data_IF_769146445093
#
_entry.id   IF_769146445093
#
_cell.length_a   1.000
_cell.length_b   1.000
_cell.length_c   1.000
_cell.angle_alpha   90.00
_cell.angle_beta   90.00
_cell.angle_gamma   90.00
#
_symmetry.space_group_name_H-M   'P 1'
#
loop_
_entity.id
_entity.type
_entity.pdbx_description
1 polymer ?
#
# COMPACT_ATOMS: atom_id res chain seq x y z
N UNK A 1 2.86 9.51 4.44
CA UNK A 1 4.15 8.84 4.33
C UNK A 1 4.64 8.63 2.95
N UNK A 2 5.65 9.58 3.02
CA UNK A 2 6.42 9.60 1.01
C UNK A 2 6.68 7.99 0.65
N UNK A 3 6.61 8.23 -0.57
CA UNK A 3 6.54 6.90 -1.31
C UNK A 3 7.61 6.29 -0.85
N UNK A 4 8.32 7.09 -1.20
CA UNK A 4 9.78 7.20 -1.28
C UNK A 4 10.44 5.91 0.27
N UNK A 5 9.45 6.44 1.41
CA UNK A 5 9.67 5.81 2.74
C UNK A 5 9.46 3.96 2.38
N UNK A 6 8.16 3.93 1.39
CA UNK A 6 7.22 3.33 1.22
C UNK A 6 8.19 1.77 0.96
N UNK A 7 8.56 2.41 -0.31
CA UNK A 7 9.68 1.77 -1.38
C UNK A 7 10.53 1.35 -0.51
N UNK A 8 10.96 1.77 0.10
CA UNK A 8 12.58 1.40 1.16
C UNK A 8 12.42 0.55 1.57
N UNK A 9 10.90 0.45 2.92
CA UNK A 9 10.59 -0.47 3.37
C UNK A 9 10.00 -1.41 2.89
N UNK A 10 9.55 -1.55 1.75
CA UNK A 10 9.01 -2.75 1.44
C UNK A 10 9.03 -4.24 1.13
N UNK A 11 9.69 -4.34 1.98
CA UNK A 11 10.01 -6.02 2.57
C UNK A 11 8.93 -6.25 3.97
N UNK A 12 8.94 -5.16 4.90
CA UNK A 12 8.03 -4.81 5.63
C UNK A 12 6.20 -4.71 5.21
N UNK A 13 6.52 -2.94 4.46
CA UNK A 13 5.16 -3.03 4.07
C UNK A 13 4.64 -3.80 3.58
N UNK A 14 5.32 -5.15 2.49
CA UNK A 14 4.57 -5.55 1.32
C UNK A 14 3.30 -6.23 2.07
N UNK A 15 3.35 -6.36 3.50
CA UNK A 15 2.29 -7.34 4.20
C UNK A 15 1.17 -6.50 4.53
N UNK A 16 1.55 -5.23 4.61
CA UNK A 16 0.53 -4.82 4.80
C UNK A 16 -0.30 -4.52 3.49
N UNK A 17 0.32 -4.01 2.36
CA UNK A 17 -0.41 -4.36 0.99
C UNK A 17 -0.91 -5.45 0.95
N UNK A 18 -0.05 -6.47 1.52
CA UNK A 18 -1.43 -8.09 1.37
C UNK A 18 -2.81 -7.75 2.14
N UNK A 19 -2.51 -7.29 3.29
CA UNK A 19 -3.53 -7.66 4.73
C UNK A 19 -5.14 -6.37 3.93
N UNK A 20 -4.10 -5.42 3.19
CA UNK A 20 -5.48 -4.41 2.87
C UNK A 20 -6.19 -5.11 1.08
N UNK A 21 -5.23 -5.58 0.58
CA UNK A 21 -5.41 -5.87 -1.72
C UNK A 21 -5.50 -7.24 -0.98
N UNK A 22 -6.02 -8.08 -0.78
CA UNK A 22 -5.81 -9.86 -0.20
C UNK A 22 -5.68 -10.83 -1.37
N UNK A 23 -6.34 -10.01 -2.65
CA UNK A 23 -6.44 -10.73 -3.90
C UNK A 23 -4.82 -11.07 -4.65
N UNK A 24 -4.06 -9.50 -4.10
CA UNK A 24 -2.43 -9.83 -4.63
C UNK A 24 -1.53 -10.56 -3.49
N UNK A 25 -1.30 -11.75 -4.61
CA UNK A 25 -0.29 -13.02 -3.61
C UNK A 25 0.70 -12.55 -3.27
N UNK A 26 1.49 -12.57 -2.27
CA UNK A 26 3.04 -12.64 -2.03
C UNK A 26 4.03 -12.13 -2.94
N UNK A 27 4.07 -13.43 -4.16
CA UNK A 27 5.14 -12.72 -5.03
C UNK A 27 4.86 -12.01 -6.21
N UNK A 28 3.07 -11.41 -6.41
CA UNK A 28 3.21 -10.16 -6.55
C UNK A 28 3.31 -9.24 -6.19
N UNK A 29 3.24 -9.16 -4.63
CA UNK A 29 3.65 -8.30 -4.14
C UNK A 29 5.06 -7.79 -4.13
N UNK A 30 5.82 -9.12 -3.85
CA UNK A 30 7.31 -8.95 -4.40
C UNK A 30 7.65 -7.72 -5.62
N UNK A 31 6.77 -8.60 -6.46
CA UNK A 31 7.62 -8.31 -8.03
C UNK A 31 6.81 -6.47 -8.38
N UNK A 32 5.94 -6.47 -7.51
CA UNK A 32 5.50 -4.55 -7.50
C UNK A 32 7.22 -3.78 -6.96
N UNK A 33 7.77 -4.68 -6.30
CA UNK A 33 8.94 -4.15 -5.63
C UNK A 33 8.86 -2.52 -4.75
N UNK A 34 7.51 -2.23 -4.67
CA UNK A 34 7.63 -0.89 -4.42
C UNK A 34 7.48 0.03 -4.99
N UNK A 35 7.15 -0.45 -6.68
CA UNK A 35 6.90 0.81 -7.30
C UNK A 35 5.26 0.97 -7.11
N UNK A 36 4.54 2.25 -7.07
CA UNK A 36 3.44 2.50 -7.65
C UNK A 36 2.72 2.50 -8.43
N UNK A 37 3.58 2.52 -9.75
CA UNK A 37 2.69 2.25 -10.72
C UNK A 37 2.24 0.99 -10.58
N UNK A 38 3.13 0.10 -10.68
CA UNK A 38 2.69 -1.69 -10.99
C UNK A 38 2.06 -1.75 -9.54
N UNK A 39 1.76 -1.54 -8.40
CA UNK A 39 0.96 -1.58 -7.18
C UNK A 39 -0.55 -1.24 -7.95
N UNK A 40 -0.52 -0.07 -8.89
CA UNK A 40 -1.71 0.63 -9.67
C UNK A 40 -2.30 -0.43 -10.10
N UNK A 41 -1.54 -1.23 -11.30
CA UNK A 41 -1.82 -1.56 -12.36
C UNK A 41 -2.01 -3.10 -11.79
N UNK A 42 -1.74 -3.51 -10.91
CA UNK A 42 -2.03 -4.86 -10.31
C UNK A 42 -3.27 -4.54 -9.61
N UNK A 43 -3.65 -3.63 -9.01
CA UNK A 43 -4.77 -3.42 -8.05
C UNK A 43 -5.95 -2.87 -8.75
N UNK A 44 -6.08 -1.85 -10.42
CA UNK A 44 -6.94 -2.47 -11.65
C UNK A 44 -7.23 -3.67 -11.92
N UNK A 45 -5.98 -4.46 -11.96
CA UNK A 45 -5.98 -5.93 -12.93
C UNK A 45 -7.20 -6.79 -11.92
N UNK A 46 -6.26 -6.90 -10.91
CA UNK A 46 -7.17 -7.89 -9.21
C UNK A 46 -8.60 -7.67 -9.09
N UNK A 47 -8.98 -6.40 -8.98
CA UNK A 47 -10.15 -5.81 -8.54
C UNK A 47 -10.91 -5.21 -9.44
N UNK A 48 -10.27 -5.03 -10.61
CA UNK A 48 -11.19 -4.67 -11.93
C UNK A 48 -11.87 -3.14 -11.91
N UNK A 49 -10.87 -1.92 -11.08
CA UNK A 49 -11.10 -0.78 -11.11
C UNK A 49 -10.23 -0.25 -11.92
N UNK A 50 -10.92 1.34 -12.14
CA UNK A 50 -10.76 2.09 -13.13
C UNK A 50 -9.45 2.57 -12.63
N UNK A 51 -8.65 2.98 -13.34
CA UNK A 51 -7.30 3.86 -12.39
C UNK A 51 -7.82 4.57 -11.57
N UNK A 52 -8.54 5.36 -11.59
CA UNK A 52 -9.23 7.04 -10.87
C UNK A 52 -9.16 6.00 -9.45
N UNK A 53 -9.71 4.81 -9.31
CA UNK A 53 -10.35 3.99 -8.39
C UNK A 53 -9.68 3.98 -7.57
N UNK A 54 -8.38 3.13 -8.16
CA UNK A 54 -7.09 2.23 -7.68
C UNK A 54 -6.49 3.38 -7.34
N UNK A 55 -6.15 4.15 -7.81
CA UNK A 55 -5.58 5.34 -7.36
C UNK A 55 -5.96 6.30 -5.87
N UNK A 56 -7.33 6.26 -5.76
CA UNK A 56 -7.89 6.67 -4.53
C UNK A 56 -7.52 5.75 -3.36
N UNK A 57 -7.88 4.41 -3.87
CA UNK A 57 -7.50 3.35 -2.81
C UNK A 57 -5.91 3.86 -1.98
N UNK A 58 -4.81 3.44 -3.12
CA UNK A 58 -3.75 3.65 -2.48
C UNK A 58 -3.58 4.79 -1.76
N UNK A 59 -4.08 5.98 -2.42
CA UNK A 59 -4.01 7.20 -1.62
C UNK A 59 -4.33 7.59 -0.43
N UNK A 60 -5.45 6.83 0.08
CA UNK A 60 -6.26 6.64 1.00
C UNK A 60 -5.14 5.67 2.04
N UNK A 61 -5.32 4.49 1.68
CA UNK A 61 -3.96 3.53 2.03
C UNK A 61 -2.92 4.25 2.78
N UNK A 62 -2.04 4.56 2.23
CA UNK A 62 -1.08 5.77 2.45
C UNK A 62 -1.05 6.77 3.31
N UNK A 63 -2.13 7.54 3.62
CA UNK A 63 -2.69 8.21 4.46
C UNK A 63 -2.98 7.98 5.73
N UNK A 64 -3.38 6.92 5.60
CA UNK A 64 -3.86 6.20 7.14
C UNK A 64 -2.24 5.60 7.54
N UNK A 65 -1.49 4.92 6.66
CA UNK A 65 -0.14 4.45 7.03
C UNK A 65 0.64 5.57 7.64
N UNK A 66 0.41 6.67 7.46
CA UNK A 66 1.49 7.62 7.27
C UNK A 66 0.95 8.43 8.81
N UNK A 67 -0.26 8.22 9.01
CA UNK A 67 -0.56 8.82 10.30
C UNK A 67 -0.39 7.71 11.32
N UNK A 68 -0.53 6.50 10.96
CA UNK A 68 0.16 5.68 12.27
C UNK A 68 1.53 5.90 12.19
N UNK A 69 2.17 5.58 11.24
CA UNK A 69 3.31 5.62 11.16
C UNK A 69 4.45 7.10 12.12
N UNK A 70 3.46 8.03 12.08
CA UNK A 70 4.32 9.75 12.35
C UNK A 70 3.71 9.89 13.97
N UNK A 71 2.50 8.97 14.37
CA UNK A 71 2.32 9.21 15.67
C UNK A 71 2.24 8.03 16.41
N UNK A 72 3.27 6.98 15.60
CA UNK A 72 3.79 5.80 16.52
C UNK A 72 2.80 4.81 16.49
N UNK A 73 2.16 4.74 17.82
CA UNK A 73 1.14 3.93 18.02
C UNK A 73 0.09 4.86 18.51
N UNK A 74 -0.75 4.69 17.47
CA UNK A 74 -1.63 5.12 18.16
C UNK A 74 -2.81 5.74 19.39
N UNK A 75 -3.10 4.28 19.68
CA UNK A 75 -3.49 3.74 20.53
C UNK A 75 -2.92 4.17 22.01
N UNK A 76 -1.77 4.28 22.03
CA UNK A 76 -1.16 4.88 22.90
C UNK A 76 -1.53 6.21 23.52
N UNK A 77 -1.20 6.65 23.07
CA UNK A 77 -1.95 8.32 23.17
C UNK A 77 -3.17 8.57 23.97
N UNK A 78 -3.95 7.76 23.63
CA UNK A 78 -5.15 7.47 24.16
C UNK A 78 -5.96 6.84 25.42
#
# INVERSE_FOLDING_TARGET
MRWDRIQEGWDHIGEQVRARWNLLNAAEVQAIGGDRESLLAKICERYQLSRQAAEWQISAWQNAYSDRWLYGSPCELH
#
